data_IF_781748106726
#
_entry.id   IF_781748106726
#
_cell.length_a   1.000
_cell.length_b   1.000
_cell.length_c   1.000
_cell.angle_alpha   90.00
_cell.angle_beta   90.00
_cell.angle_gamma   90.00
#
_symmetry.space_group_name_H-M   'P 1'
#
loop_
_entity.id
_entity.type
_entity.pdbx_description
1 polymer ?
#
# COMPACT_ATOMS: atom_id res chain seq x y z
N UNK A 1 28.67 69.62 44.95
CA UNK A 1 28.43 68.17 45.65
C UNK A 1 27.67 67.53 44.49
N UNK A 2 28.47 66.31 44.39
CA UNK A 2 28.45 65.12 43.84
C UNK A 2 26.89 65.21 42.78
N UNK A 3 27.03 64.18 41.44
CA UNK A 3 28.14 62.99 41.02
C UNK A 3 27.46 62.83 39.78
N UNK A 4 28.56 62.14 38.85
CA UNK A 4 28.38 61.83 37.50
C UNK A 4 28.23 60.34 37.73
N UNK A 5 28.28 59.34 36.45
CA UNK A 5 27.27 59.38 35.42
C UNK A 5 26.91 58.09 35.07
N UNK A 6 25.87 57.87 34.32
CA UNK A 6 25.39 56.34 33.45
C UNK A 6 25.51 56.24 31.97
N UNK A 7 26.05 55.73 31.59
CA UNK A 7 26.69 55.45 30.05
C UNK A 7 25.07 54.87 29.35
N UNK A 8 24.56 54.62 28.59
CA UNK A 8 23.60 54.24 28.37
C UNK A 8 24.05 54.35 26.47
N UNK A 9 24.94 53.27 25.85
CA UNK A 9 24.98 52.32 24.37
C UNK A 9 23.62 51.67 24.01
N UNK A 10 23.56 51.67 22.84
CA UNK A 10 22.86 51.19 22.13
C UNK A 10 22.21 51.19 20.82
N UNK A 11 22.88 51.27 19.77
CA UNK A 11 22.34 50.75 18.46
C UNK A 11 21.16 50.66 18.00
N UNK A 12 21.00 51.46 16.98
CA UNK A 12 19.58 51.13 15.52
C UNK A 12 19.97 50.16 15.16
N UNK A 13 18.93 49.42 14.76
CA UNK A 13 18.60 48.26 13.47
C UNK A 13 17.30 48.20 13.08
N UNK A 14 17.21 48.92 11.94
CA UNK A 14 15.90 48.58 10.95
C UNK A 14 15.61 47.35 10.75
N UNK A 15 14.52 47.02 10.96
CA UNK A 15 13.15 46.16 10.49
C UNK A 15 13.45 45.61 8.93
N UNK A 16 14.34 44.25 8.79
CA UNK A 16 13.97 44.06 7.15
C UNK A 16 13.28 42.70 7.13
N UNK A 17 12.08 42.65 6.85
CA UNK A 17 11.15 41.31 6.76
C UNK A 17 11.19 40.65 5.42
N UNK A 18 12.27 39.76 5.67
CA UNK A 18 12.04 38.70 4.41
C UNK A 18 10.89 38.13 4.18
N UNK A 19 9.73 38.65 3.47
CA UNK A 19 8.79 37.70 2.70
C UNK A 19 9.52 36.50 2.05
N UNK A 20 9.42 35.34 2.49
CA UNK A 20 9.32 33.98 2.08
C UNK A 20 9.03 33.40 1.52
N UNK A 21 8.02 33.32 0.28
CA UNK A 21 7.00 32.77 -0.46
C UNK A 21 6.47 31.33 0.13
N UNK A 22 5.81 31.32 0.82
CA UNK A 22 5.16 29.70 1.13
C UNK A 22 4.57 28.92 0.16
N UNK A 23 4.66 27.66 -0.09
CA UNK A 23 3.94 26.75 0.27
C UNK A 23 3.62 26.66 -1.86
N UNK A 24 4.37 26.51 -2.45
CA UNK A 24 3.68 25.39 -3.60
C UNK A 24 3.11 24.08 -3.33
N UNK A 25 1.97 23.58 -3.95
CA UNK A 25 1.15 22.34 -3.27
C UNK A 25 2.32 21.02 -3.05
N UNK A 26 2.83 21.36 -1.57
CA UNK A 26 3.77 20.21 -1.68
C UNK A 26 2.52 18.86 -1.35
N UNK A 27 3.13 18.07 -2.36
CA UNK A 27 3.27 16.76 -2.93
C UNK A 27 3.91 16.35 -0.67
N UNK A 28 3.16 15.84 -0.42
CA UNK A 28 3.76 15.25 1.19
C UNK A 28 4.24 13.87 0.47
N UNK A 29 5.68 14.36 0.57
CA UNK A 29 6.31 12.88 0.30
C UNK A 29 5.66 11.64 0.53
N UNK A 30 5.55 10.52 0.53
CA UNK A 30 4.77 9.72 1.15
C UNK A 30 6.11 9.11 2.37
N UNK A 31 6.04 9.18 3.67
CA UNK A 31 6.77 8.67 4.72
C UNK A 31 7.74 7.42 4.54
N UNK A 32 8.78 7.53 4.16
CA UNK A 32 9.51 6.06 3.99
C UNK A 32 9.32 5.53 5.00
N UNK A 33 8.84 4.17 4.32
CA UNK A 33 8.90 3.11 5.49
C UNK A 33 10.17 2.67 6.00
N UNK A 34 11.13 2.45 6.83
CA UNK A 34 12.47 1.79 6.87
C UNK A 34 12.70 0.87 7.42
N UNK A 35 11.25 -0.06 8.01
CA UNK A 35 11.36 -1.54 7.98
C UNK A 35 11.47 -2.21 7.16
N UNK A 36 12.46 -3.78 7.55
CA UNK A 36 12.63 -4.36 6.25
C UNK A 36 11.08 -4.89 5.62
N UNK A 37 11.70 -4.68 3.76
CA UNK A 37 10.85 -4.94 2.98
C UNK A 37 10.24 -5.93 3.61
N UNK A 38 10.37 -7.35 4.06
CA UNK A 38 9.55 -8.87 4.60
C UNK A 38 8.38 -8.22 5.18
N UNK A 39 8.98 -7.04 6.55
CA UNK A 39 7.79 -6.78 7.41
C UNK A 39 6.65 -6.51 6.59
N UNK A 40 7.21 -4.93 5.87
CA UNK A 40 6.31 -4.00 5.20
C UNK A 40 5.13 -4.76 3.93
N UNK A 41 5.51 -5.85 3.42
CA UNK A 41 5.29 -6.29 2.60
C UNK A 41 4.15 -7.50 2.86
N UNK A 42 4.99 -8.14 4.21
CA UNK A 42 3.76 -9.02 4.95
C UNK A 42 2.03 -8.26 5.64
N UNK A 43 2.63 -7.45 5.74
CA UNK A 43 1.98 -6.51 6.72
C UNK A 43 0.39 -6.11 5.79
N UNK A 44 1.24 -5.36 4.45
CA UNK A 44 0.31 -5.09 3.77
C UNK A 44 -0.23 -6.30 2.61
N UNK A 45 -0.01 -7.27 2.81
CA UNK A 45 -0.13 -8.73 1.92
C UNK A 45 -1.58 -9.19 2.88
N UNK A 46 -1.54 -9.07 4.17
CA UNK A 46 -2.60 -9.64 4.83
C UNK A 46 -3.57 -8.50 5.30
N UNK A 47 -3.34 -7.25 5.36
CA UNK A 47 -4.40 -6.11 5.11
C UNK A 47 -5.56 -6.18 3.99
N UNK A 48 -4.31 -6.30 2.99
CA UNK A 48 -5.31 -6.48 1.76
C UNK A 48 -6.41 -7.66 1.30
N UNK A 49 -5.78 -9.20 1.96
CA UNK A 49 -6.53 -10.11 2.41
C UNK A 49 -7.67 -10.11 3.22
N UNK A 50 -7.47 -9.45 3.96
CA UNK A 50 -8.87 -8.71 5.06
C UNK A 50 -9.91 -8.40 4.35
N UNK A 51 -9.19 -7.52 3.67
CA UNK A 51 -10.54 -6.44 2.63
C UNK A 51 -11.00 -7.64 1.81
N UNK A 52 -10.29 -8.56 0.78
CA UNK A 52 -11.00 -9.13 0.33
C UNK A 52 -12.04 -10.47 1.18
N UNK A 53 -11.11 -10.92 2.12
CA UNK A 53 -12.20 -12.14 3.01
C UNK A 53 -13.53 -11.33 3.53
N UNK A 54 -13.56 -9.78 3.55
CA UNK A 54 -14.53 -8.57 3.90
C UNK A 54 -15.39 -8.74 2.66
N UNK A 55 -15.06 -9.29 1.37
CA UNK A 55 -15.36 -8.72 0.33
C UNK A 55 -15.79 -6.69 0.09
N UNK A 56 -14.61 -6.13 0.50
CA UNK A 56 -14.70 -4.40 0.30
C UNK A 56 -13.27 -4.86 -0.71
N UNK A 57 -14.07 -5.02 -2.25
CA UNK A 57 -13.08 -4.88 -2.99
C UNK A 57 -12.84 -3.84 -3.27
N UNK A 58 -13.58 -2.66 -3.01
CA UNK A 58 -13.21 -1.29 -3.70
C UNK A 58 -12.17 -0.74 -2.56
N UNK A 59 -11.28 -1.27 -1.52
CA UNK A 59 -10.45 -0.49 -0.42
C UNK A 59 -9.40 -1.45 -1.03
N UNK A 60 -9.70 -3.00 -1.40
CA UNK A 60 -8.72 -3.96 -1.76
C UNK A 60 -7.60 -2.99 -2.78
N UNK A 61 -8.33 -2.37 -3.57
CA UNK A 61 -7.61 -1.70 -4.68
C UNK A 61 -6.61 -0.59 -3.95
N UNK A 62 -6.54 0.12 -3.08
CA UNK A 62 -5.41 1.19 -2.51
C UNK A 62 -4.04 0.00 -2.60
N UNK A 63 -4.30 -1.31 -2.47
CA UNK A 63 -2.87 -2.02 -2.28
C UNK A 63 -2.60 -2.49 -3.75
N UNK A 64 -2.84 -2.14 -5.27
CA UNK A 64 -2.23 -2.38 -5.99
C UNK A 64 -1.26 -1.81 -6.73
N UNK A 65 0.04 -1.92 -7.21
CA UNK A 65 0.54 -1.72 -7.89
C UNK A 65 -0.20 -0.29 -8.69
N UNK A 66 0.85 0.88 -9.21
CA UNK A 66 0.65 1.93 -9.99
C UNK A 66 0.64 1.89 -11.32
N UNK A 67 1.45 0.67 -11.50
CA UNK A 67 1.07 0.36 -13.06
C UNK A 67 -0.38 -0.86 -12.76
N UNK A 68 -0.34 -1.63 -12.09
CA UNK A 68 -1.74 -2.35 -12.17
C UNK A 68 -2.92 -1.44 -12.25
N UNK A 69 -2.74 -0.40 -11.20
CA UNK A 69 -4.01 0.77 -11.33
C UNK A 69 -4.49 1.85 -12.61
N UNK A 70 -3.01 2.35 -13.19
CA UNK A 70 -3.34 2.57 -14.61
C UNK A 70 -3.82 1.70 -16.20
N UNK A 71 -4.23 0.09 -15.34
CA UNK A 71 -4.70 -0.62 -16.77
C UNK A 71 -5.92 -0.77 -16.57
N UNK A 72 -6.25 -0.62 -15.09
CA UNK A 72 -7.79 -0.92 -14.51
C UNK A 72 -8.53 0.04 -13.69
N UNK A 73 -9.24 0.24 -13.87
CA UNK A 73 -10.00 1.33 -12.78
C UNK A 73 -10.78 0.49 -11.77
N UNK A 74 -11.02 1.14 -10.53
CA UNK A 74 -11.34 0.59 -9.83
C UNK A 74 -12.67 -0.37 -9.66
N UNK A 75 -13.61 0.50 -10.04
CA UNK A 75 -14.88 -0.06 -10.56
C UNK A 75 -14.55 -1.49 -11.22
N UNK A 76 -13.75 -1.71 -12.31
CA UNK A 76 -13.58 -2.69 -12.89
C UNK A 76 -13.08 -3.87 -12.16
N UNK A 77 -12.22 -3.54 -11.14
CA UNK A 77 -11.38 -4.50 -10.22
C UNK A 77 -12.48 -5.14 -9.36
N UNK A 78 -13.35 -4.14 -8.98
CA UNK A 78 -14.25 -4.64 -7.28
C UNK A 78 -15.19 -5.36 -8.53
N UNK A 79 -15.76 -4.67 -9.42
CA UNK A 79 -16.63 -6.20 -10.10
C UNK A 79 -16.13 -7.42 -10.47
N UNK A 80 -14.73 -7.26 -10.98
CA UNK A 80 -14.06 -8.73 -11.43
C UNK A 80 -13.96 -9.35 -10.52
N UNK A 81 -13.70 -9.00 -8.99
CA UNK A 81 -13.41 -10.03 -8.37
C UNK A 81 -14.81 -10.69 -7.97
N UNK A 82 -15.73 -9.58 -7.21
CA UNK A 82 -16.99 -9.51 -7.57
C UNK A 82 -17.95 -10.75 -8.07
N UNK A 83 -17.92 -11.01 -9.22
CA UNK A 83 -18.23 -11.61 -10.44
C UNK A 83 -17.86 -13.04 -10.44
N UNK A 84 -16.46 -13.42 -9.88
CA UNK A 84 -15.97 -14.68 -9.56
C UNK A 84 -16.68 -15.26 -9.12
N UNK A 85 -16.64 -16.90 -9.32
CA UNK A 85 -17.34 -17.96 -8.86
C UNK A 85 -16.63 -18.85 -7.66
N UNK A 86 -16.00 -17.85 -7.01
CA UNK A 86 -14.99 -18.58 -5.68
C UNK A 86 -15.95 -17.67 -4.22
N UNK A 87 -15.94 -18.25 -2.92
CA UNK A 87 -16.16 -17.52 -2.34
C UNK A 87 -14.53 -18.16 -1.18
N UNK A 88 -14.09 -16.69 -0.43
CA UNK A 88 -12.76 -16.72 0.10
C UNK A 88 -13.18 -16.81 1.69
N UNK A 89 -12.98 -18.13 1.95
CA UNK A 89 -13.05 -18.31 3.33
C UNK A 89 -12.02 -18.17 4.42
N UNK A 90 -10.64 -18.27 3.60
CA UNK A 90 -9.93 -17.22 4.54
C UNK A 90 -8.55 -17.60 3.98
N UNK A 91 -7.06 -17.16 4.38
CA UNK A 91 -6.29 -16.23 3.95
C UNK A 91 -4.95 -16.50 4.78
N UNK A 92 -3.93 -16.95 4.75
CA UNK A 92 -2.75 -17.03 5.27
C UNK A 92 -1.39 -16.91 4.94
N UNK A 93 -0.60 -15.44 4.99
CA UNK A 93 0.60 -15.36 4.72
C UNK A 93 1.68 -16.87 5.37
N UNK A 94 2.14 -17.61 4.36
CA UNK A 94 3.04 -18.62 4.77
C UNK A 94 4.22 -18.28 4.35
N UNK A 95 4.52 -17.36 3.52
CA UNK A 95 5.88 -17.11 3.49
C UNK A 95 6.27 -15.91 2.77
N UNK A 96 7.57 -14.62 2.77
CA UNK A 96 7.58 -13.37 1.88
C UNK A 96 9.16 -13.73 1.81
N UNK A 97 9.18 -13.81 0.57
CA UNK A 97 10.50 -13.45 0.19
C UNK A 97 10.98 -12.37 -0.91
N UNK A 98 11.78 -11.54 -0.31
CA UNK A 98 12.34 -10.07 -1.17
C UNK A 98 13.55 -10.30 -1.69
N UNK A 99 13.77 -9.90 -3.07
CA UNK A 99 15.13 -9.58 -4.23
C UNK A 99 16.35 -9.11 -3.10
N UNK A 100 17.71 -9.54 -3.44
CA UNK A 100 18.65 -8.44 -2.85
C UNK A 100 18.39 -7.30 -2.59
N UNK A 101 17.92 -6.69 -3.70
CA UNK A 101 17.95 -4.97 -4.19
C UNK A 101 16.79 -4.42 -3.51
N UNK A 102 15.63 -5.16 -2.85
CA UNK A 102 14.63 -4.81 -1.83
C UNK A 102 13.26 -3.94 -3.10
N UNK A 103 13.15 -4.29 -4.20
CA UNK A 103 12.43 -3.95 -4.94
C UNK A 103 11.44 -4.63 -4.94
N UNK A 104 11.44 -5.98 -5.01
CA UNK A 104 10.62 -6.81 -5.64
C UNK A 104 10.64 -7.82 -4.35
N UNK A 105 9.44 -8.22 -3.81
CA UNK A 105 8.69 -9.57 -2.99
C UNK A 105 7.94 -10.41 -3.94
N UNK A 106 8.00 -11.52 -3.03
CA UNK A 106 7.14 -13.05 -3.51
C UNK A 106 7.02 -13.18 -2.30
N UNK A 107 5.00 -13.28 -2.05
CA UNK A 107 4.59 -13.38 -1.08
C UNK A 107 3.57 -14.74 -1.58
N UNK A 108 4.01 -15.73 -0.39
CA UNK A 108 3.02 -17.20 -0.65
C UNK A 108 1.61 -17.13 0.60
N UNK A 109 0.45 -17.09 -0.08
CA UNK A 109 -0.18 -17.12 0.37
C UNK A 109 -1.37 -18.32 0.30
N UNK A 110 -1.50 -19.09 1.65
CA UNK A 110 -2.60 -20.17 1.84
C UNK A 110 -4.13 -19.58 1.92
N UNK A 111 -4.51 -20.17 0.60
CA UNK A 111 -5.92 -19.23 0.35
C UNK A 111 -7.39 -20.30 0.71
N UNK A 112 -7.63 -20.26 1.77
CA UNK A 112 -8.73 -21.46 1.70
C UNK A 112 -10.14 -20.44 1.19
N UNK A 113 -10.99 -21.61 0.07
CA UNK A 113 -12.19 -20.82 -0.28
C UNK A 113 -13.16 -21.76 -1.02
N UNK A 114 -14.49 -21.43 -1.44
CA UNK A 114 -15.21 -22.36 -1.79
C UNK A 114 -15.76 -22.11 -3.45
N UNK A 115 -16.05 -23.13 -3.92
CA UNK A 115 -16.81 -22.87 -5.24
C UNK A 115 -17.68 -23.89 -5.29
N UNK A 116 -19.07 -22.91 -6.64
CA UNK A 116 -19.87 -23.68 -6.78
C UNK A 116 -19.47 -25.19 -7.74
N UNK A 117 -20.00 -26.29 -7.17
CA UNK A 117 -19.23 -27.46 -8.41
C UNK A 117 -20.60 -27.20 -9.56
N UNK A 118 -19.89 -27.95 -10.44
CA UNK A 118 -20.56 -28.03 -12.03
C UNK A 118 -21.55 -29.04 -11.78
N UNK A 119 -21.00 -30.07 -11.15
CA UNK A 119 -21.87 -31.56 -10.74
C UNK A 119 -23.08 -31.19 -10.25
N UNK A 120 -24.22 -31.81 -10.78
CA UNK A 120 -25.88 -31.80 -10.38
C UNK A 120 -25.81 -32.42 -8.97
N UNK A 121 -26.41 -31.75 -7.84
CA UNK A 121 -26.53 -32.28 -6.51
C UNK A 121 -25.62 -32.24 -5.43
N UNK A 122 -24.24 -31.54 -5.96
CA UNK A 122 -22.65 -31.67 -4.85
C UNK A 122 -23.12 -30.40 -4.43
N UNK A 123 -23.57 -29.19 -4.84
CA UNK A 123 -23.65 -27.88 -4.16
C UNK A 123 -21.98 -27.02 -4.42
N UNK A 124 -21.70 -26.58 -2.96
CA UNK A 124 -20.61 -25.89 -2.93
C UNK A 124 -19.32 -27.05 -2.14
N UNK A 125 -18.14 -27.02 -2.97
CA UNK A 125 -16.70 -27.52 -2.85
C UNK A 125 -15.97 -26.49 -2.21
N UNK A 126 -15.05 -26.82 -0.81
CA UNK A 126 -14.20 -26.35 -0.15
C UNK A 126 -13.16 -26.78 -0.61
N UNK A 127 -11.80 -26.28 -0.81
CA UNK A 127 -10.44 -26.06 -1.16
C UNK A 127 -9.72 -25.48 -0.42
N UNK A 128 -8.32 -25.76 -0.29
CA UNK A 128 -7.57 -24.70 0.09
C UNK A 128 -6.34 -24.58 -1.00
N UNK A 129 -5.86 -23.69 -1.43
CA UNK A 129 -4.25 -23.84 -2.23
C UNK A 129 -3.05 -22.44 -2.35
N UNK A 130 -2.15 -22.54 -2.71
CA UNK A 130 -0.86 -21.84 -2.24
C UNK A 130 -1.57 -20.40 -3.27
N UNK A 131 -1.33 -19.43 -3.46
CA UNK A 131 -1.08 -18.43 -4.55
C UNK A 131 0.32 -17.63 -4.39
N UNK A 132 0.65 -17.42 -4.95
CA UNK A 132 1.89 -16.74 -4.99
C UNK A 132 1.61 -15.12 -5.65
N UNK A 133 1.79 -14.38 -5.07
CA UNK A 133 2.04 -12.89 -5.26
C UNK A 133 2.99 -12.06 -5.56
N UNK A 134 2.99 -11.24 -6.27
CA UNK A 134 4.26 -10.12 -6.49
C UNK A 134 3.81 -9.07 -5.84
N UNK A 135 4.49 -8.25 -5.29
CA UNK A 135 5.08 -6.80 -4.65
C UNK A 135 6.26 -5.80 -5.21
N UNK A 136 5.70 -5.07 -5.82
CA UNK A 136 6.68 -4.08 -6.08
C UNK A 136 6.72 -2.86 -5.43
N UNK A 137 8.40 -2.28 -5.45
CA UNK A 137 8.13 -1.12 -4.85
C UNK A 137 8.80 0.17 -6.04
N UNK A 138 8.01 0.87 -5.59
CA UNK A 138 7.76 2.44 -6.96
C UNK A 138 8.33 3.32 -6.23
N UNK A 139 9.37 3.82 -4.81
CA UNK A 139 9.21 4.76 -4.41
C UNK A 139 8.21 5.48 -3.74
N UNK A 140 7.00 4.93 -4.13
CA UNK A 140 5.71 5.79 -3.62
C UNK A 140 5.16 4.76 -2.37
N UNK A 141 5.67 3.81 -2.10
CA UNK A 141 5.43 2.30 -1.38
C UNK A 141 5.08 1.30 -2.05
N UNK A 142 4.80 -0.58 -1.58
CA UNK A 142 4.81 -1.05 -2.11
C UNK A 142 3.12 -1.41 -2.53
N UNK A 143 3.50 -2.14 -3.62
CA UNK A 143 2.24 -2.48 -4.06
C UNK A 143 1.82 -4.01 -5.02
N UNK A 144 0.97 -4.25 -4.85
CA UNK A 144 0.40 -5.24 -5.83
C UNK A 144 0.38 -5.87 -6.95
N UNK A 145 1.36 -6.12 -7.76
CA UNK A 145 1.11 -7.11 -9.47
C UNK A 145 0.74 -7.74 -9.44
N UNK A 146 -0.98 -7.74 -10.12
CA UNK A 146 -1.49 -9.27 -10.28
C UNK A 146 -0.40 -9.87 -11.66
N UNK A 147 -0.63 -10.97 -12.01
CA UNK A 147 0.17 -11.52 -13.00
C UNK A 147 -0.54 -11.75 -13.95
N UNK A 148 -1.85 -11.86 -13.92
CA UNK A 148 -2.49 -11.49 -15.30
C UNK A 148 -2.35 -10.20 -16.50
N UNK A 149 -2.14 -9.51 -15.36
CA UNK A 149 -2.08 -7.80 -16.17
C UNK A 149 -0.92 -7.96 -17.38
N UNK A 150 0.49 -8.76 -16.24
CA UNK A 150 1.29 -8.65 -17.21
C UNK A 150 1.51 -9.37 -18.55
N UNK A 151 0.69 -10.38 -18.74
CA UNK A 151 0.95 -10.49 -20.27
C UNK A 151 0.10 -10.39 -21.28
N UNK A 152 -0.18 -9.14 -21.19
CA UNK A 152 -1.21 -8.34 -22.58
C UNK A 152 -0.36 -7.83 -23.20
#
# INVERSE_FOLDING_TARGET
MRTSPILGLATVLAALTAAGCAGGPGTKAAAVDNRPPVEVVRERATERWNLLLKRDFAAAYAFLSEGARSMQSQDAYASGLGSRPVTWLGAEIRDVECEPEGEVCSVIVNVHYSIKSTLPGVGRVSSQSPVTERWINTGSGWGYAPQEIVRQ
#
